data_IF_704399071257
#
_entry.id   IF_704399071257
#
_cell.length_a   1.000
_cell.length_b   1.000
_cell.length_c   1.000
_cell.angle_alpha   90.00
_cell.angle_beta   90.00
_cell.angle_gamma   90.00
#
_symmetry.space_group_name_H-M   'P 1'
#
loop_
_entity.id
_entity.type
_entity.pdbx_description
1 polymer ?
#
# COMPACT_ATOMS: atom_id res chain seq x y z
N UNK A 1 47.39 8.58 -6.63
CA UNK A 1 46.40 8.51 -5.41
C UNK A 1 44.74 7.85 -5.83
N UNK A 2 44.95 6.56 -5.78
CA UNK A 2 43.56 5.31 -6.55
C UNK A 2 42.99 6.28 -5.28
N UNK A 3 41.67 6.98 -5.69
CA UNK A 3 40.57 7.04 -4.49
C UNK A 3 39.93 5.86 -4.08
N UNK A 4 39.65 5.60 -2.63
CA UNK A 4 39.52 4.84 -2.43
C UNK A 4 37.86 4.45 -2.46
N UNK A 5 37.45 4.54 -3.58
CA UNK A 5 35.49 5.17 -3.99
C UNK A 5 35.17 3.28 -4.11
N UNK A 6 35.70 2.24 -3.78
CA UNK A 6 35.20 0.71 -3.57
C UNK A 6 34.25 0.73 -2.81
N UNK A 7 34.23 1.10 -1.90
CA UNK A 7 33.14 0.44 -1.29
C UNK A 7 31.76 1.32 -0.25
N UNK A 8 31.50 2.49 -1.25
CA UNK A 8 30.36 2.96 -1.09
C UNK A 8 29.05 2.58 -1.59
N UNK A 9 27.69 2.33 -1.05
CA UNK A 9 26.92 1.69 -1.38
C UNK A 9 25.64 1.61 -2.35
N UNK A 10 25.96 2.23 -3.19
CA UNK A 10 24.40 3.25 -4.36
C UNK A 10 23.96 3.98 -3.78
N UNK A 11 22.59 3.05 -2.79
CA UNK A 11 21.31 3.39 -2.19
C UNK A 11 21.87 4.27 -0.91
N UNK A 12 21.55 5.32 -0.52
CA UNK A 12 22.00 5.52 1.27
C UNK A 12 20.80 4.95 2.20
N UNK A 13 21.00 4.65 3.17
CA UNK A 13 19.60 4.22 4.06
C UNK A 13 19.17 4.95 4.65
N UNK A 14 18.00 5.07 4.96
CA UNK A 14 16.84 6.24 5.75
C UNK A 14 17.68 6.11 7.54
N UNK A 15 18.00 6.74 8.19
CA UNK A 15 18.19 6.85 9.75
C UNK A 15 16.79 6.93 10.59
N UNK A 16 15.82 6.71 9.94
CA UNK A 16 14.18 6.84 10.34
C UNK A 16 13.76 5.66 10.00
N UNK A 17 14.39 4.82 9.56
CA UNK A 17 13.98 3.44 9.37
C UNK A 17 14.22 2.36 11.01
N UNK A 18 15.05 2.81 12.03
CA UNK A 18 14.99 2.43 12.99
C UNK A 18 13.34 2.48 13.95
N UNK A 19 13.26 3.76 13.61
CA UNK A 19 11.95 3.89 14.47
C UNK A 19 10.73 3.67 13.73
N UNK A 20 11.13 3.33 12.43
CA UNK A 20 9.78 2.75 11.67
C UNK A 20 9.79 0.98 12.37
N UNK A 21 10.91 0.68 12.41
CA UNK A 21 11.05 -0.72 13.05
C UNK A 21 10.42 -0.70 13.95
N UNK A 22 10.66 0.33 15.51
CA UNK A 22 9.70 0.34 16.23
C UNK A 22 8.02 0.46 16.36
N UNK A 23 8.01 1.62 15.58
CA UNK A 23 6.42 2.06 15.09
C UNK A 23 5.82 0.29 14.44
N UNK A 24 6.70 -0.42 13.80
CA UNK A 24 5.96 -1.67 13.18
C UNK A 24 5.83 -2.81 14.15
N UNK A 25 6.69 -2.99 15.30
CA UNK A 25 7.04 -3.47 16.41
C UNK A 25 5.84 -3.42 17.29
N UNK A 26 5.45 -2.01 17.71
CA UNK A 26 4.29 -1.53 18.37
C UNK A 26 3.36 -2.47 17.86
N UNK A 27 2.77 -1.77 16.65
CA UNK A 27 1.96 -2.02 15.93
C UNK A 27 1.00 -3.77 15.95
N UNK A 28 2.52 -4.89 15.74
CA UNK A 28 2.14 -6.28 16.27
C UNK A 28 1.67 -6.27 17.66
N UNK A 29 2.26 -5.99 18.36
CA UNK A 29 1.96 -5.91 19.97
C UNK A 29 0.57 -5.00 20.43
N UNK A 30 0.13 -4.14 19.68
CA UNK A 30 -0.83 -3.64 20.05
C UNK A 30 -2.20 -4.77 19.26
N UNK A 31 -1.88 -5.00 17.71
CA UNK A 31 -2.81 -6.17 17.49
C UNK A 31 -2.78 -7.50 18.26
N UNK A 32 -1.98 -7.92 18.99
CA UNK A 32 -2.23 -8.67 19.93
C UNK A 32 -2.61 -8.99 21.08
N UNK A 33 -2.73 -7.73 22.02
CA UNK A 33 -3.22 -7.27 22.69
C UNK A 33 -4.71 -7.15 22.88
N UNK A 34 -4.92 -6.74 21.22
CA UNK A 34 -6.37 -6.48 20.89
C UNK A 34 -7.09 -7.34 20.97
N UNK A 35 -6.44 -8.69 20.15
CA UNK A 35 -7.33 -10.19 20.23
C UNK A 35 -7.31 -10.59 21.37
N UNK A 36 -6.26 -10.72 22.29
CA UNK A 36 -6.60 -11.03 23.81
C UNK A 36 -7.96 -10.59 24.40
N UNK A 37 -8.14 -9.00 24.50
CA UNK A 37 -8.89 -8.83 24.89
C UNK A 37 -10.29 -8.62 23.93
N UNK A 38 -10.29 -9.36 22.94
CA UNK A 38 -11.38 -10.00 21.82
C UNK A 38 -11.83 -8.12 21.57
N UNK A 39 -10.99 -7.74 20.76
CA UNK A 39 -11.59 -6.41 20.11
C UNK A 39 -10.79 -6.20 19.11
N UNK A 40 -10.08 -7.44 18.33
CA UNK A 40 -9.48 -7.25 17.26
C UNK A 40 -10.37 -7.28 15.72
N UNK A 41 -10.26 -6.06 15.02
CA UNK A 41 -10.92 -6.31 13.63
C UNK A 41 -9.52 -6.79 12.58
N UNK A 42 -9.73 -7.76 11.44
CA UNK A 42 -9.02 -7.22 10.53
C UNK A 42 -9.85 -6.69 9.55
N UNK A 43 -8.93 -5.77 8.87
CA UNK A 43 -9.42 -4.69 7.94
C UNK A 43 -8.53 -4.69 6.69
N UNK A 44 -9.42 -4.29 5.42
CA UNK A 44 -8.82 -4.13 3.99
C UNK A 44 -7.95 -3.22 4.45
N UNK A 45 -7.36 -2.77 3.09
CA UNK A 45 -6.03 -1.21 2.81
C UNK A 45 -6.63 -0.42 2.67
N UNK A 46 -8.13 -0.66 1.81
CA UNK A 46 -8.87 0.63 2.01
C UNK A 46 -10.25 0.89 2.53
N UNK A 47 -10.17 0.43 3.96
CA UNK A 47 -11.36 0.58 5.14
C UNK A 47 -11.11 1.78 5.82
N UNK A 48 -12.22 2.58 6.15
CA UNK A 48 -12.40 3.49 6.77
C UNK A 48 -12.17 3.28 8.45
N UNK A 49 -10.85 2.65 8.62
CA UNK A 49 -10.72 2.48 9.60
C UNK A 49 -10.75 3.11 11.05
N UNK A 50 -10.93 4.72 10.66
CA UNK A 50 -11.17 6.18 11.97
C UNK A 50 -12.51 5.24 12.54
N UNK A 51 -13.37 5.03 11.97
CA UNK A 51 -14.31 4.22 12.58
C UNK A 51 -14.08 3.43 13.90
N UNK A 52 -13.46 1.84 13.20
CA UNK A 52 -13.45 0.91 14.43
C UNK A 52 -12.32 1.63 15.69
N UNK A 53 -11.34 2.31 15.22
CA UNK A 53 -10.19 2.97 15.84
C UNK A 53 -11.05 3.59 17.03
N UNK A 54 -12.37 4.54 16.59
CA UNK A 54 -13.05 5.70 17.56
C UNK A 54 -13.37 4.99 18.14
N UNK A 55 -14.04 3.84 17.95
CA UNK A 55 -15.05 2.71 18.83
C UNK A 55 -13.86 1.70 19.76
N UNK A 56 -12.66 2.07 19.72
CA UNK A 56 -11.99 1.26 20.68
C UNK A 56 -11.82 -0.08 20.17
N UNK A 57 -11.62 -0.35 19.25
CA UNK A 57 -11.29 -1.90 18.66
C UNK A 57 -9.67 -1.34 18.23
N UNK A 58 -9.27 -2.90 18.26
CA UNK A 58 -7.81 -2.90 17.69
C UNK A 58 -7.90 -3.51 16.02
N UNK A 59 -7.04 -2.78 15.06
CA UNK A 59 -7.01 -3.35 13.83
C UNK A 59 -5.64 -3.88 13.52
N UNK A 60 -5.80 -5.17 12.47
CA UNK A 60 -4.82 -5.81 11.49
C UNK A 60 -4.66 -5.79 10.59
N UNK A 61 -4.29 -6.17 9.41
CA UNK A 61 -4.19 -5.71 8.16
C UNK A 61 -3.91 -7.33 7.40
N UNK A 62 -4.26 -8.09 6.21
CA UNK A 62 -3.82 -9.07 6.36
C UNK A 62 -2.61 -8.72 4.81
N UNK A 63 -3.42 -7.81 4.27
CA UNK A 63 -2.22 -7.42 2.87
C UNK A 63 -0.80 -6.79 3.61
N UNK A 64 -1.01 -6.31 4.82
CA UNK A 64 0.30 -5.77 5.17
C UNK A 64 0.94 -7.03 5.99
N UNK A 65 0.74 -8.04 6.44
CA UNK A 65 1.48 -9.27 6.93
C UNK A 65 1.44 -10.33 6.10
N UNK A 66 0.84 -10.04 4.72
CA UNK A 66 1.26 -10.87 3.49
C UNK A 66 2.52 -9.89 2.90
N UNK A 67 2.29 -9.16 3.08
CA UNK A 67 3.87 -8.29 2.46
C UNK A 67 4.92 -9.00 3.02
N UNK A 68 5.04 -9.01 4.52
CA UNK A 68 6.12 -9.49 5.42
C UNK A 68 6.21 -10.60 4.92
N UNK A 69 5.52 -11.64 4.77
CA UNK A 69 5.32 -13.46 3.95
C UNK A 69 6.19 -13.25 2.74
N UNK A 70 5.53 -11.98 2.10
CA UNK A 70 6.59 -12.21 0.63
C UNK A 70 8.26 -11.83 1.20
N UNK A 71 7.89 -10.70 1.71
CA UNK A 71 9.58 -9.64 2.34
C UNK A 71 10.27 -10.77 3.21
N UNK A 72 10.12 -12.16 3.77
CA UNK A 72 10.37 -13.19 4.38
C UNK A 72 10.92 -14.09 3.04
N UNK A 73 10.15 -14.20 2.38
CA UNK A 73 10.78 -15.26 0.76
C UNK A 73 10.06 -16.31 0.99
N UNK A 74 9.11 -16.43 1.97
CA UNK A 74 8.15 -17.70 2.01
C UNK A 74 6.63 -17.74 1.18
N UNK A 75 6.56 -16.72 0.36
CA UNK A 75 5.39 -16.55 -0.27
C UNK A 75 4.84 -17.97 -0.63
N UNK A 76 5.92 -18.67 -1.60
CA UNK A 76 5.30 -20.20 -2.26
C UNK A 76 4.79 -20.55 -1.51
N UNK A 77 5.23 -20.83 -0.16
CA UNK A 77 5.06 -22.07 0.68
C UNK A 77 3.75 -21.77 1.65
N UNK A 78 3.49 -20.41 2.06
CA UNK A 78 2.65 -20.18 2.85
C UNK A 78 1.12 -19.70 1.58
N UNK A 79 1.41 -19.28 0.64
CA UNK A 79 0.11 -19.26 -0.60
C UNK A 79 0.20 -21.15 -0.56
N UNK A 80 0.75 -22.28 -1.12
CA UNK A 80 0.93 -23.16 -0.73
C UNK A 80 -0.11 -23.69 0.17
N UNK A 81 -0.06 -23.33 1.42
CA UNK A 81 -1.37 -23.55 2.31
C UNK A 81 -3.03 -23.16 2.03
N UNK A 82 -2.98 -22.78 1.41
CA UNK A 82 -4.59 -22.34 0.80
C UNK A 82 -4.82 -23.01 -0.24
N UNK A 83 -3.32 -23.49 -1.40
CA UNK A 83 -3.59 -24.28 -2.48
C UNK A 83 -3.94 -25.93 -1.80
N UNK A 84 -3.00 -26.07 -1.08
CA UNK A 84 -3.64 -27.52 -0.09
C UNK A 84 -5.31 -27.31 0.46
N UNK A 85 -5.80 -26.96 0.61
CA UNK A 85 -7.38 -26.64 0.64
C UNK A 85 -8.16 -26.23 -0.65
N UNK A 86 -7.68 -26.07 -1.55
CA UNK A 86 -8.11 -26.40 -3.39
C UNK A 86 -8.48 -25.17 -3.74
N UNK A 87 -8.26 -23.57 -2.84
CA UNK A 87 -8.23 -22.14 -3.53
C UNK A 87 -6.71 -22.66 -4.57
N UNK A 88 -7.33 -21.90 -5.95
CA UNK A 88 -6.73 -21.81 -7.04
C UNK A 88 -5.30 -20.77 -6.74
N UNK A 89 -4.21 -21.48 -7.34
CA UNK A 89 -3.25 -20.73 -7.67
C UNK A 89 -2.92 -19.16 -8.56
N UNK A 90 -4.13 -19.21 -9.43
CA UNK A 90 -4.84 -17.93 -10.43
C UNK A 90 -5.00 -16.94 -9.19
N UNK A 91 -5.71 -16.94 -7.95
CA UNK A 91 -5.90 -16.24 -6.83
C UNK A 91 -4.83 -15.03 -6.61
N UNK A 92 -5.39 -14.18 -6.01
CA UNK A 92 -4.79 -12.92 -5.70
C UNK A 92 -3.45 -13.36 -4.85
N UNK A 93 -2.03 -13.34 -4.51
CA UNK A 93 -1.13 -13.99 -3.65
C UNK A 93 -1.68 -13.76 -2.46
N UNK A 94 -1.57 -12.58 -2.37
CA UNK A 94 -2.50 -11.87 -1.10
C UNK A 94 -3.42 -12.45 -0.51
N UNK A 95 -4.50 -13.27 -1.26
CA UNK A 95 -5.61 -13.91 -0.53
C UNK A 95 -4.79 -14.91 -0.21
N UNK A 96 -4.03 -15.79 -1.09
CA UNK A 96 -3.68 -17.06 -0.98
C UNK A 96 -2.97 -17.24 0.14
N UNK A 97 -1.70 -16.66 0.81
CA UNK A 97 -0.63 -15.98 1.73
C UNK A 97 -1.78 -16.04 2.87
N UNK A 98 -2.76 -15.23 2.88
CA UNK A 98 -3.90 -14.57 3.84
C UNK A 98 -4.34 -15.67 4.35
N UNK A 99 -4.95 -16.60 3.77
CA UNK A 99 -5.99 -17.96 3.75
C UNK A 99 -4.78 -18.58 4.20
N UNK A 100 -4.06 -18.72 4.15
CA UNK A 100 -2.77 -19.97 4.25
C UNK A 100 -2.23 -19.73 6.01
N UNK A 101 -2.14 -18.54 5.77
CA UNK A 101 -1.72 -18.06 7.53
C UNK A 101 -2.36 -17.75 7.92
N UNK A 102 -3.88 -18.25 7.90
CA UNK A 102 -5.05 -17.85 9.17
C UNK A 102 -5.03 -19.74 9.40
N UNK A 103 -5.04 -21.01 7.91
CA UNK A 103 -4.72 -22.47 8.40
C UNK A 103 -3.76 -22.97 8.93
N UNK A 104 -2.54 -22.53 8.93
CA UNK A 104 -1.37 -23.13 8.94
C UNK A 104 -0.59 -21.64 9.96
N UNK A 105 -1.20 -21.21 11.24
CA UNK A 105 -0.40 -19.87 11.72
C UNK A 105 0.99 -20.18 12.25
N UNK A 106 1.00 -21.33 12.48
CA UNK A 106 2.58 -21.44 13.69
C UNK A 106 3.81 -22.16 12.35
N UNK A 107 3.15 -22.52 11.55
CA UNK A 107 3.88 -22.79 10.51
C UNK A 107 4.32 -21.61 9.23
N UNK A 108 3.33 -20.55 9.63
CA UNK A 108 3.79 -19.34 8.78
C UNK A 108 4.21 -17.64 10.02
N UNK A 109 5.18 -17.20 9.01
CA UNK A 109 5.86 -15.98 9.42
C UNK A 109 5.07 -15.44 10.87
N UNK A 110 5.64 -15.03 12.02
CA UNK A 110 5.15 -14.42 13.32
C UNK A 110 4.16 -15.10 14.08
N UNK A 111 3.99 -16.20 13.66
CA UNK A 111 2.61 -17.01 14.07
C UNK A 111 1.38 -16.99 12.81
N UNK A 112 1.61 -16.23 12.53
CA UNK A 112 0.42 -15.69 11.41
C UNK A 112 -0.39 -14.59 11.75
N UNK A 113 -1.56 -13.69 11.68
CA UNK A 113 -1.86 -12.69 12.17
C UNK A 113 -3.11 -12.79 13.18
N UNK A 114 -2.70 -12.29 14.51
CA UNK A 114 -3.64 -12.65 15.23
C UNK A 114 -5.15 -12.67 15.67
N UNK A 115 -6.01 -13.67 16.08
CA UNK A 115 -7.57 -14.08 15.61
C UNK A 115 -7.72 -12.56 15.47
N UNK A 116 -8.94 -12.49 14.95
CA UNK A 116 -9.95 -11.65 14.92
C UNK A 116 -11.06 -12.15 15.33
N UNK A 117 -11.87 -10.57 15.80
CA UNK A 117 -13.33 -10.64 16.39
C UNK A 117 -14.33 -10.45 15.19
N UNK A 118 -14.39 -9.79 14.26
CA UNK A 118 -14.69 -9.49 13.08
C UNK A 118 -13.53 -9.31 11.81
N UNK A 119 -14.34 -9.57 11.00
CA UNK A 119 -13.65 -9.00 9.48
C UNK A 119 -14.59 -7.64 8.50
N UNK A 120 -13.48 -7.17 8.00
CA UNK A 120 -13.99 -5.80 7.72
C UNK A 120 -13.55 -5.13 6.57
N UNK A 121 -14.44 -5.84 5.50
CA UNK A 121 -14.10 -5.88 3.92
C UNK A 121 -14.69 -4.26 3.28
N UNK A 122 -13.58 -3.67 2.68
CA UNK A 122 -13.87 -2.42 1.61
C UNK A 122 -13.89 -2.83 -0.11
N UNK A 123 -14.70 -2.66 -0.59
CA UNK A 123 -13.79 -3.07 -2.28
C UNK A 123 -13.86 -2.02 -3.37
N UNK A 124 -13.20 -1.09 -2.30
CA UNK A 124 -12.96 -0.11 -2.95
C UNK A 124 -11.26 -0.22 -3.90
N UNK A 125 -10.33 -1.05 -3.07
CA UNK A 125 -9.11 -1.73 -4.12
C UNK A 125 -9.55 -2.25 -4.84
N UNK A 126 -10.87 -3.56 -4.69
CA UNK A 126 -10.71 -4.97 -5.43
C UNK A 126 -11.92 -5.29 -5.19
N UNK A 127 -12.60 -6.77 -5.78
CA UNK A 127 -14.05 -7.40 -5.48
C UNK A 127 -13.12 -8.71 -4.41
N UNK A 128 -11.99 -9.05 -5.12
CA UNK A 128 -11.24 -10.19 -4.44
C UNK A 128 -11.46 -10.51 -2.91
N UNK A 129 -11.12 -9.22 -2.63
CA UNK A 129 -11.23 -8.70 -0.54
C UNK A 129 -12.36 -9.56 -0.24
N UNK A 130 -14.21 -9.52 -0.97
CA UNK A 130 -14.99 -9.76 -0.16
C UNK A 130 -14.90 -11.47 -0.37
N UNK A 131 -14.37 -12.32 -1.29
CA UNK A 131 -14.22 -13.97 -1.13
C UNK A 131 -13.25 -13.90 -0.01
N UNK A 132 -12.34 -13.44 -0.33
CA UNK A 132 -10.84 -14.19 0.75
C UNK A 132 -11.36 -13.33 2.16
N UNK A 133 -12.54 -12.64 2.54
CA UNK A 133 -13.09 -12.46 3.97
C UNK A 133 -13.84 -13.65 4.11
N UNK A 134 -14.77 -13.58 3.02
CA UNK A 134 -15.62 -14.67 3.49
C UNK A 134 -14.82 -16.18 3.83
N UNK A 135 -13.80 -16.78 3.15
CA UNK A 135 -13.14 -17.41 3.21
C UNK A 135 -11.96 -17.73 4.76
N UNK A 136 -11.71 -16.36 5.10
CA UNK A 136 -10.93 -16.71 6.31
C UNK A 136 -12.33 -16.37 7.52
N UNK A 137 -13.35 -15.90 7.41
CA UNK A 137 -14.70 -16.11 8.29
C UNK A 137 -15.00 -18.00 8.43
N UNK A 138 -14.71 -18.55 7.03
CA UNK A 138 -15.10 -20.01 7.29
C UNK A 138 -14.54 -20.55 8.29
N UNK A 139 -13.04 -20.30 8.39
CA UNK A 139 -11.96 -20.65 9.17
C UNK A 139 -11.62 -20.38 10.56
N UNK A 140 -12.00 -19.32 10.93
CA UNK A 140 -12.14 -18.86 12.24
C UNK A 140 -13.52 -18.13 12.62
N UNK A 141 -14.29 -18.25 12.41
CA UNK A 141 -15.73 -18.20 12.76
C UNK A 141 -16.20 -16.33 12.97
N UNK A 142 -15.39 -15.44 12.68
CA UNK A 142 -15.36 -14.62 12.72
C UNK A 142 -16.41 -13.75 11.78
N UNK A 143 -17.71 -13.05 11.94
CA UNK A 143 -18.71 -12.09 11.06
C UNK A 143 -17.98 -11.61 10.26
N UNK A 144 -18.29 -11.02 9.14
CA UNK A 144 -17.85 -10.38 7.75
C UNK A 144 -18.72 -9.22 7.68
N UNK A 145 -18.29 -7.70 7.65
CA UNK A 145 -19.17 -6.89 7.31
C UNK A 145 -18.30 -5.96 6.08
N UNK A 146 -19.11 -6.06 4.96
CA UNK A 146 -19.19 -5.51 3.80
C UNK A 146 -19.13 -3.98 3.70
N UNK A 147 -18.29 -3.24 3.70
CA UNK A 147 -18.95 -1.63 3.06
C UNK A 147 -18.74 -1.56 1.50
N UNK A 148 -19.86 -1.87 0.76
CA UNK A 148 -19.85 -1.83 -0.62
C UNK A 148 -19.52 0.12 -1.14
N UNK A 149 -18.77 0.41 -1.97
CA UNK A 149 -18.07 1.08 -2.90
C UNK A 149 -18.41 1.26 -4.10
N UNK A 150 -19.53 1.40 -4.70
CA UNK A 150 -19.68 1.37 -5.62
C UNK A 150 -18.61 1.87 -7.13
N UNK A 151 -18.15 1.32 -8.15
CA UNK A 151 -17.29 1.80 -8.70
C UNK A 151 -17.75 3.38 -9.49
N UNK A 152 -16.88 4.14 -9.94
CA UNK A 152 -16.96 5.83 -10.04
C UNK A 152 -16.08 6.03 -11.12
N UNK A 153 -16.95 6.10 -12.57
CA UNK A 153 -16.41 6.35 -13.44
C UNK A 153 -16.03 7.78 -14.08
N UNK A 154 -16.82 8.74 -13.49
CA UNK A 154 -16.80 10.00 -13.70
C UNK A 154 -17.23 10.89 -12.46
N UNK A 155 -18.01 11.31 -11.63
CA UNK A 155 -18.32 11.84 -10.68
C UNK A 155 -19.18 11.16 -9.64
N UNK A 156 -18.61 10.99 -8.64
CA UNK A 156 -19.85 10.48 -7.93
C UNK A 156 -21.17 10.83 -8.06
N UNK A 157 -22.26 10.11 -7.98
CA UNK A 157 -23.66 10.57 -8.35
C UNK A 157 -24.31 10.43 -6.70
N UNK A 158 -24.98 11.44 -6.37
CA UNK A 158 -25.48 11.61 -5.04
C UNK A 158 -26.22 10.05 -4.36
N UNK A 159 -26.84 9.58 -5.23
CA UNK A 159 -27.34 8.00 -4.76
C UNK A 159 -26.13 7.14 -4.43
N UNK A 160 -24.80 7.13 -5.18
CA UNK A 160 -23.72 6.30 -4.42
C UNK A 160 -23.34 7.20 -3.02
N UNK A 161 -23.54 8.49 -3.07
CA UNK A 161 -22.94 9.19 -1.81
C UNK A 161 -23.98 8.56 -0.72
N UNK A 162 -25.27 8.35 -1.06
CA UNK A 162 -26.03 8.62 -0.05
C UNK A 162 -26.14 6.79 0.34
N UNK A 163 -26.30 6.06 -0.53
CA UNK A 163 -25.92 4.95 -0.58
C UNK A 163 -24.72 4.07 0.90
N UNK A 164 -23.39 4.95 0.58
CA UNK A 164 -22.12 4.49 1.15
C UNK A 164 -22.31 4.98 2.60
N UNK A 165 -22.95 6.69 2.51
CA UNK A 165 -23.12 7.29 3.72
C UNK A 165 -24.51 5.98 4.98
N UNK A 166 -25.45 5.52 4.16
CA UNK A 166 -25.86 4.13 4.85
C UNK A 166 -25.19 3.31 5.24
N UNK A 167 -24.29 2.74 4.16
CA UNK A 167 -23.48 1.85 4.85
C UNK A 167 -22.45 2.01 6.33
N UNK A 168 -21.67 3.75 6.20
CA UNK A 168 -20.79 3.79 7.28
C UNK A 168 -21.98 4.10 8.85
N UNK A 169 -23.55 4.43 8.28
CA UNK A 169 -24.05 4.12 9.64
C UNK A 169 -24.49 2.70 10.41
N UNK A 170 -24.83 1.72 9.11
CA UNK A 170 -24.68 0.39 9.37
C UNK A 170 -23.58 0.00 10.48
N UNK A 171 -22.03 0.59 9.26
CA UNK A 171 -21.17 -0.30 10.33
C UNK A 171 -21.09 0.18 11.68
N UNK A 172 -21.45 1.61 11.61
CA UNK A 172 -21.44 1.74 13.44
C UNK A 172 -22.78 0.80 14.24
N UNK A 173 -23.39 0.72 14.02
CA UNK A 173 -24.59 0.15 14.31
C UNK A 173 -24.04 -1.77 14.79
N UNK A 174 -23.69 -2.57 13.34
CA UNK A 174 -22.89 -3.59 13.65
C UNK A 174 -21.54 -3.49 14.89
N UNK A 175 -20.77 -2.75 14.76
CA UNK A 175 -20.07 -2.33 15.51
C UNK A 175 -20.37 -2.26 17.12
N UNK A 176 -21.08 -1.08 17.19
CA UNK A 176 -21.94 -1.45 18.59
C UNK A 176 -22.83 -2.52 18.95
N UNK A 177 -23.31 -3.52 18.09
CA UNK A 177 -23.41 -4.44 18.51
C UNK A 177 -22.78 -5.44 18.68
N UNK A 178 -22.22 -6.18 17.98
CA UNK A 178 -20.48 -6.91 18.11
C UNK A 178 -19.85 -6.73 19.60
N UNK A 179 -19.52 -5.47 19.45
CA UNK A 179 -18.62 -4.63 20.63
C UNK A 179 -18.81 -4.24 22.24
N UNK A 180 -20.51 -4.13 22.14
CA UNK A 180 -20.70 -2.97 23.42
C UNK A 180 -20.63 -1.57 23.32
N UNK A 181 -20.30 -1.10 22.13
CA UNK A 181 -19.53 0.03 22.14
C UNK A 181 -20.60 0.86 21.20
N UNK A 182 -20.05 2.07 21.74
CA UNK A 182 -20.95 3.63 20.61
C UNK A 182 -19.86 4.56 20.00
N UNK A 183 -20.05 4.98 18.66
CA UNK A 183 -19.34 5.98 17.95
C UNK A 183 -19.29 7.65 18.91
N UNK A 184 -18.23 7.68 19.87
CA UNK A 184 -18.07 9.12 20.39
C UNK A 184 -17.36 10.13 19.22
N UNK A 185 -18.51 11.13 18.99
CA UNK A 185 -17.65 12.30 18.06
C UNK A 185 -16.47 12.98 18.41
N UNK A 186 -16.29 13.44 19.74
CA UNK A 186 -14.96 13.51 19.95
C UNK A 186 -13.72 12.78 19.29
N UNK A 187 -13.99 11.24 19.98
CA UNK A 187 -12.89 10.58 19.20
C UNK A 187 -12.97 10.38 17.94
N UNK A 188 -13.83 10.41 17.37
CA UNK A 188 -13.78 10.29 15.78
C UNK A 188 -13.03 11.55 15.29
N UNK A 189 -13.37 12.54 15.93
CA UNK A 189 -12.61 13.74 15.35
C UNK A 189 -11.08 13.69 15.75
N UNK A 190 -10.72 13.46 16.81
CA UNK A 190 -9.48 12.87 17.33
C UNK A 190 -8.92 12.30 16.12
N UNK A 191 -9.37 11.18 16.04
CA UNK A 191 -8.75 9.63 14.87
C UNK A 191 -8.99 10.22 13.71
N UNK A 192 -9.59 10.87 13.11
CA UNK A 192 -9.70 11.80 11.66
C UNK A 192 -8.93 12.87 11.70
N UNK A 193 -8.16 13.84 12.68
CA UNK A 193 -7.47 14.83 12.65
C UNK A 193 -5.90 13.92 12.71
N UNK A 194 -5.72 13.34 13.92
CA UNK A 194 -4.86 12.24 13.54
C UNK A 194 -3.79 11.59 12.01
N UNK A 195 -5.29 11.31 11.50
CA UNK A 195 -5.34 10.29 10.30
C UNK A 195 -4.84 11.46 8.71
N UNK A 196 -5.66 12.94 8.80
CA UNK A 196 -5.00 14.08 8.43
C UNK A 196 -3.81 14.56 8.55
N UNK A 197 -3.13 14.48 9.61
CA UNK A 197 -1.79 14.92 9.67
C UNK A 197 -1.03 13.86 9.33
N UNK A 198 -0.73 12.49 9.52
CA UNK A 198 -0.39 11.29 8.92
C UNK A 198 -0.33 11.66 7.52
N UNK A 199 -1.48 11.50 7.00
CA UNK A 199 -1.21 11.49 5.55
C UNK A 199 -0.51 12.77 4.69
N UNK A 200 -1.26 14.12 5.59
CA UNK A 200 -0.26 15.44 5.13
C UNK A 200 1.30 15.33 5.04
N UNK A 201 1.93 14.32 6.30
CA UNK A 201 3.45 14.78 6.66
C UNK A 201 4.06 13.61 5.61
N UNK A 202 3.17 12.57 5.30
CA UNK A 202 3.40 11.58 4.30
C UNK A 202 3.21 12.12 3.00
N UNK A 203 2.28 13.07 2.59
CA UNK A 203 2.38 13.54 1.25
C UNK A 203 3.44 14.65 1.10
N UNK A 204 3.62 15.84 1.77
CA UNK A 204 5.25 16.57 1.95
C UNK A 204 6.49 15.60 2.02
N UNK A 205 6.50 14.52 2.29
CA UNK A 205 7.70 13.64 2.36
C UNK A 205 7.81 12.99 0.92
N UNK A 206 6.32 12.57 -0.04
CA UNK A 206 6.22 12.36 -1.34
C UNK A 206 6.63 13.53 -2.22
N UNK A 207 5.86 14.92 -1.99
CA UNK A 207 6.51 15.85 -2.88
C UNK A 207 8.08 16.07 -2.47
N UNK A 208 8.80 16.06 -1.79
CA UNK A 208 10.04 16.05 -1.50
C UNK A 208 10.79 15.25 -2.79
N UNK A 209 10.33 14.35 -3.27
CA UNK A 209 10.95 13.11 -4.19
C UNK A 209 10.78 14.32 -5.81
N UNK A 210 9.76 15.33 -5.79
CA UNK A 210 10.23 16.21 -7.08
C UNK A 210 11.85 16.89 -7.14
N UNK A 211 12.41 17.12 -6.22
CA UNK A 211 13.87 17.60 -5.88
C UNK A 211 14.52 16.78 -6.50
N UNK A 212 15.47 17.54 -7.70
CA UNK A 212 16.81 16.33 -8.06
C UNK A 212 18.17 16.56 -7.56
N UNK A 213 18.49 15.49 -6.80
CA UNK A 213 18.33 14.46 -6.77
C UNK A 213 17.63 14.28 -5.82
N UNK A 214 16.46 13.45 -6.33
CA UNK A 214 15.43 12.58 -5.00
C UNK A 214 15.87 11.99 -3.75
N UNK A 215 15.16 12.51 -2.44
CA UNK A 215 15.69 12.06 -1.10
C UNK A 215 15.49 10.99 -0.79
N UNK A 216 14.10 10.44 -1.40
CA UNK A 216 13.91 9.25 -1.56
C UNK A 216 14.02 8.45 -2.84
N UNK A 217 13.67 6.81 -2.66
CA UNK A 217 13.74 5.81 -4.02
C UNK A 217 12.53 5.36 -3.39
N UNK A 218 11.49 4.33 -4.28
CA UNK A 218 10.64 3.87 -4.35
C UNK A 218 10.35 2.56 -3.42
N UNK A 219 11.94 2.07 -2.64
CA UNK A 219 11.85 0.85 -1.99
C UNK A 219 12.08 1.84 -0.53
N UNK A 220 12.52 2.65 -0.49
CA UNK A 220 12.03 3.43 1.05
C UNK A 220 10.61 3.86 0.94
N UNK A 221 9.77 4.92 0.05
CA UNK A 221 8.84 4.63 -0.06
C UNK A 221 7.55 3.63 0.56
N UNK A 222 7.61 2.52 0.08
CA UNK A 222 7.01 0.95 0.02
C UNK A 222 7.11 0.84 1.47
N UNK A 223 8.26 1.14 2.37
CA UNK A 223 8.43 0.52 3.73
C UNK A 223 8.38 1.71 4.65
N UNK A 224 8.44 2.63 4.06
CA UNK A 224 7.62 3.80 5.19
C UNK A 224 5.95 4.40 4.82
N UNK A 225 5.17 3.45 3.72
CA UNK A 225 4.02 3.67 3.84
C UNK A 225 3.14 3.08 4.66
N UNK A 226 3.83 1.85 5.35
CA UNK A 226 3.53 0.51 6.00
C UNK A 226 2.02 1.32 7.29
N UNK A 227 3.12 2.47 8.01
CA UNK A 227 2.53 2.86 8.95
C UNK A 227 0.83 3.89 8.75
N UNK A 228 1.36 4.28 7.42
CA UNK A 228 -0.03 5.24 7.39
C UNK A 228 -1.14 4.47 6.70
N UNK A 229 -0.62 2.73 5.98
CA UNK A 229 -1.62 1.92 5.74
C UNK A 229 -2.35 1.41 7.31
N UNK A 230 -1.66 0.75 7.92
CA UNK A 230 -2.20 -0.26 9.43
C UNK A 230 -2.64 0.71 10.86
N UNK A 231 -2.00 1.79 10.52
CA UNK A 231 -2.13 2.73 11.81
C UNK A 231 -2.40 4.18 11.85
N UNK A 232 -3.49 4.52 10.53
CA UNK A 232 -3.66 5.86 10.34
C UNK A 232 -4.92 6.24 11.05
N UNK A 233 -4.69 7.28 11.95
CA UNK A 233 -5.50 7.86 12.68
C UNK A 233 -5.20 6.88 14.64
N UNK A 234 -3.92 6.81 14.88
CA UNK A 234 -3.17 6.67 15.86
C UNK A 234 -2.24 7.87 15.89
N UNK A 235 -2.36 8.44 17.01
CA UNK A 235 -1.29 9.45 17.50
C UNK A 235 0.24 9.41 17.19
N UNK A 236 0.61 8.27 17.44
CA UNK A 236 2.25 8.05 17.48
C UNK A 236 2.99 7.52 16.21
N UNK A 237 1.84 7.45 15.08
CA UNK A 237 3.04 7.62 13.73
C UNK A 237 3.86 8.95 14.18
N UNK A 238 2.80 9.79 14.17
CA UNK A 238 3.46 10.86 13.37
C UNK A 238 4.23 11.38 13.67
N UNK A 239 4.87 11.28 14.99
CA UNK A 239 6.53 11.65 15.49
C UNK A 239 7.35 10.29 14.99
N UNK A 240 6.79 9.53 14.28
CA UNK A 240 7.55 8.56 12.60
C UNK A 240 7.47 9.64 11.51
N UNK A 241 5.95 10.16 11.29
CA UNK A 241 6.10 10.68 9.81
C UNK A 241 7.02 12.13 9.86
N UNK A 242 7.00 12.54 11.67
CA UNK A 242 7.95 13.92 11.54
C UNK A 242 9.01 13.90 11.38
N UNK A 243 9.77 12.84 12.08
CA UNK A 243 10.88 12.47 11.68
C UNK A 243 11.48 12.29 10.10
N UNK A 244 10.59 11.26 9.40
CA UNK A 244 10.71 11.15 8.33
C UNK A 244 11.21 12.09 7.57
N UNK A 245 9.96 13.14 7.71
CA UNK A 245 10.12 14.22 6.85
C UNK A 245 11.27 15.41 7.03
N UNK A 246 11.38 15.43 8.28
CA UNK A 246 12.90 16.17 8.97
C UNK A 246 14.06 15.63 8.25
N UNK A 247 14.17 14.35 8.10
CA UNK A 247 15.21 13.64 7.32
C UNK A 247 15.34 13.73 5.55
N UNK A 248 14.40 13.53 5.29
CA UNK A 248 13.35 13.76 3.67
C UNK A 248 14.06 15.49 3.13
N UNK A 249 14.07 16.42 4.19
CA UNK A 249 14.01 17.94 3.95
C UNK A 249 15.37 17.80 4.15
N UNK A 250 16.16 17.65 5.03
CA UNK A 250 17.42 17.57 5.30
C UNK A 250 17.96 16.99 4.30
N UNK A 251 17.88 15.90 3.81
CA UNK A 251 18.47 15.55 1.89
C UNK A 251 18.47 16.70 1.60
N UNK A 252 17.40 17.26 0.55
CA UNK A 252 16.68 18.13 -0.20
C UNK A 252 17.83 19.00 0.17
N UNK A 253 18.23 19.96 1.57
CA UNK A 253 18.67 21.04 1.85
C UNK A 253 20.03 20.91 1.51
N UNK A 254 20.77 19.33 1.69
CA UNK A 254 22.09 19.34 1.18
C UNK A 254 22.09 18.82 0.04
N UNK A 255 21.25 18.89 -1.03
CA UNK A 255 21.60 18.00 -2.07
C UNK A 255 21.81 16.26 -2.05
N UNK A 256 21.57 15.57 -1.36
CA UNK A 256 21.42 14.31 -0.71
C UNK A 256 20.45 13.42 -1.26
N UNK A 257 20.62 12.76 -2.82
CA UNK A 257 19.75 11.93 -3.05
C UNK A 257 19.79 10.40 -2.53
N UNK A 258 18.60 10.00 -2.64
CA UNK A 258 18.20 8.37 -1.98
C UNK A 258 19.63 7.09 -2.71
N UNK A 259 20.07 7.88 -4.08
CA UNK A 259 21.24 7.38 -4.59
C UNK A 259 22.10 8.32 -5.00
N UNK A 260 23.37 7.44 -5.54
CA UNK A 260 24.72 8.43 -5.41
C UNK A 260 24.79 9.05 -6.94
N UNK A 261 24.42 8.25 -7.80
CA UNK A 261 24.20 9.27 -9.32
C UNK A 261 22.99 9.04 -9.75
N UNK A 262 22.49 10.02 -9.64
CA UNK A 262 21.14 10.22 -10.23
C UNK A 262 21.08 10.58 -11.63
N UNK A 263 20.81 9.37 -12.22
CA UNK A 263 20.83 9.95 -14.20
C UNK A 263 19.39 9.09 -14.96
N UNK A 264 18.63 8.43 -14.34
CA UNK A 264 17.55 8.18 -14.70
C UNK A 264 16.12 8.29 -13.91
N UNK A 265 15.08 8.90 -13.90
CA UNK A 265 14.11 9.06 -12.75
C UNK A 265 12.96 8.12 -13.55
N UNK A 266 12.35 7.29 -13.13
CA UNK A 266 11.04 6.11 -13.34
C UNK A 266 9.80 6.60 -12.64
N UNK A 267 8.83 6.79 -13.44
CA UNK A 267 7.64 5.89 -12.42
C UNK A 267 7.54 4.90 -12.10
N UNK A 268 7.42 3.83 -11.11
CA UNK A 268 6.88 2.36 -10.85
C UNK A 268 5.11 2.78 -10.76
N UNK A 269 4.59 1.58 -11.74
CA UNK A 269 3.11 1.60 -11.36
C UNK A 269 2.90 -0.09 -10.73
N UNK A 270 1.67 -0.59 -9.86
CA UNK A 270 1.79 -1.26 -8.99
C UNK A 270 2.63 -1.95 -7.61
N UNK A 271 2.40 -2.70 -7.05
CA UNK A 271 2.85 -3.40 -5.90
C UNK A 271 4.02 -3.96 -5.79
N UNK A 272 5.02 -3.71 -5.32
CA UNK A 272 6.53 -4.01 -5.98
C UNK A 272 6.48 -5.72 -5.50
N UNK A 273 7.33 -6.40 -6.26
CA UNK A 273 7.80 -7.92 -5.71
C UNK A 273 8.78 -8.05 -4.53
N UNK A 274 7.77 -8.49 -3.33
CA UNK A 274 8.29 -8.14 -1.72
C UNK A 274 9.20 -8.96 -1.77
N UNK A 275 9.81 -10.33 -1.94
CA UNK A 275 10.74 -11.07 -1.70
C UNK A 275 11.76 -10.27 -2.68
N UNK A 276 12.22 -9.87 -3.53
CA UNK A 276 13.17 -9.11 -4.59
C UNK A 276 12.94 -7.78 -4.55
N UNK A 277 12.57 -6.89 -3.73
CA UNK A 277 12.26 -5.59 -3.63
C UNK A 277 13.56 -4.70 -3.44
N UNK A 278 14.29 -4.93 -2.38
CA UNK A 278 15.88 -4.45 -2.11
C UNK A 278 17.07 -5.23 -3.61
N UNK A 279 16.95 -5.91 -4.13
CA UNK A 279 17.64 -6.59 -4.84
C UNK A 279 17.21 -6.34 -6.62
N UNK A 280 16.05 -5.98 -6.69
CA UNK A 280 15.23 -5.03 -7.44
C UNK A 280 15.70 -3.88 -7.92
N UNK A 281 15.44 -3.09 -6.90
CA UNK A 281 15.98 -1.56 -7.15
C UNK A 281 17.13 -1.46 -6.75
N UNK A 282 18.28 -2.14 -5.08
CA UNK A 282 19.67 -1.76 -5.82
C UNK A 282 20.05 -1.95 -7.16
N UNK A 283 19.75 -2.94 -7.72
CA UNK A 283 20.81 -3.69 -9.40
C UNK A 283 20.23 -2.02 -10.28
N UNK A 284 19.06 -1.47 -10.35
CA UNK A 284 18.84 -0.38 -11.04
C UNK A 284 19.30 1.16 -10.32
N UNK A 285 19.35 0.91 -9.05
CA UNK A 285 20.40 2.30 -8.46
C UNK A 285 21.39 2.23 -8.56
N UNK A 286 22.12 1.14 -8.76
CA UNK A 286 23.79 1.05 -9.00
C UNK A 286 24.15 1.85 -10.49
N UNK A 287 23.25 1.81 -11.33
CA UNK A 287 22.98 2.08 -12.87
C UNK A 287 22.55 3.43 -12.99
N UNK A 288 22.13 4.08 -11.60
CA UNK A 288 21.76 5.72 -11.61
C UNK A 288 20.01 5.66 -11.79
N UNK A 289 19.51 4.66 -11.29
CA UNK A 289 18.03 4.86 -11.72
C UNK A 289 17.51 4.79 -10.48
N UNK A 290 16.44 5.74 -10.68
CA UNK A 290 15.81 6.00 -9.19
C UNK A 290 13.94 6.22 -9.47
N UNK A 291 12.94 5.62 -8.96
CA UNK A 291 11.88 5.81 -8.73
C UNK A 291 11.45 6.86 -7.93
N UNK A 292 11.34 8.42 -7.93
CA UNK A 292 10.59 9.32 -7.06
C UNK A 292 9.24 9.79 -6.81
N UNK A 293 8.66 8.98 -7.62
CA UNK A 293 6.85 8.71 -8.08
C UNK A 293 6.37 7.10 -8.56
N UNK A 294 5.24 7.19 -7.51
CA UNK A 294 4.83 5.33 -8.09
C UNK A 294 3.69 5.57 -7.69
N UNK A 295 2.31 5.11 -8.60
CA UNK A 295 0.96 4.55 -7.90
C UNK A 295 0.50 4.16 -6.58
N UNK A 296 1.14 3.24 -6.31
CA UNK A 296 0.80 2.67 -5.18
C UNK A 296 1.03 3.44 -4.12
N UNK A 297 2.23 3.82 -3.46
CA UNK A 297 2.10 4.91 -1.93
C UNK A 297 1.41 6.24 -2.26
N UNK A 298 1.10 6.58 -3.85
CA UNK A 298 0.21 7.33 -3.70
C UNK A 298 -1.03 7.58 -3.59
N UNK A 299 -1.31 6.45 -3.47
CA UNK A 299 -3.00 5.94 -3.06
C UNK A 299 -3.77 6.58 -1.96
N UNK A 300 -2.62 6.62 -0.70
CA UNK A 300 -3.55 7.33 0.18
C UNK A 300 -3.48 8.99 0.48
N UNK A 301 -4.49 9.86 -0.14
CA UNK A 301 -5.03 11.14 0.01
C UNK A 301 -5.93 11.49 0.74
N UNK A 302 -6.27 12.85 1.10
CA UNK A 302 -7.04 13.67 1.58
C UNK A 302 -7.36 14.18 3.15
N UNK A 303 -8.03 14.90 3.20
CA UNK A 303 -8.37 15.11 4.49
C UNK A 303 -9.85 14.94 5.64
N UNK A 304 -9.48 14.21 6.41
CA UNK A 304 -11.10 14.09 7.16
C UNK A 304 -11.48 14.76 8.29
N UNK A 305 -10.13 15.79 8.78
CA UNK A 305 -10.92 16.90 9.65
C UNK A 305 -11.84 17.56 9.61
N UNK A 306 -12.72 18.15 10.21
CA UNK A 306 -13.82 19.28 10.28
C UNK A 306 -14.94 18.47 10.22
N UNK A 307 -15.74 19.52 9.91
CA UNK A 307 -17.39 18.96 9.87
C UNK A 307 -17.86 17.89 8.94
N UNK A 308 -19.12 16.94 9.28
CA UNK A 308 -19.27 16.28 8.59
C UNK A 308 -18.43 15.26 7.98
N UNK A 309 -17.57 14.68 9.33
CA UNK A 309 -16.90 13.26 9.13
C UNK A 309 -17.01 12.35 7.96
N UNK A 310 -18.29 11.97 8.07
CA UNK A 310 -18.93 11.16 7.84
C UNK A 310 -19.20 11.07 6.10
N UNK A 311 -19.59 12.13 5.61
CA UNK A 311 -19.30 12.83 4.63
C UNK A 311 -18.65 12.57 3.68
N UNK A 312 -17.17 13.42 4.46
CA UNK A 312 -15.86 13.24 4.08
C UNK A 312 -15.67 11.99 3.62
N UNK A 313 -15.64 10.76 4.43
CA UNK A 313 -15.06 9.76 4.82
C UNK A 313 -15.75 8.92 2.80
N UNK A 314 -17.14 8.97 3.39
CA UNK A 314 -17.81 8.80 1.64
C UNK A 314 -16.67 9.62 0.44
N UNK A 315 -16.79 10.07 0.53
CA UNK A 315 -16.25 11.13 -0.53
C UNK A 315 -14.91 10.47 -0.72
N UNK A 316 -13.64 10.77 0.50
CA UNK A 316 -12.81 9.74 0.09
C UNK A 316 -12.78 8.65 -0.05
N UNK A 317 -13.19 8.01 0.40
CA UNK A 317 -12.98 6.01 0.23
C UNK A 317 -13.99 5.39 -1.16
N UNK A 318 -15.01 6.47 -1.70
CA UNK A 318 -15.69 6.09 -2.78
C UNK A 318 -14.93 6.37 -4.03
N UNK A 319 -13.63 7.71 -3.95
CA UNK A 319 -12.96 8.01 -4.95
C UNK A 319 -11.89 7.64 -4.93
N UNK A 320 -11.17 6.69 -4.52
CA UNK A 320 -9.92 6.20 -4.14
C UNK A 320 -9.08 5.64 -5.82
N UNK A 321 -8.61 5.82 -6.28
CA UNK A 321 -8.13 5.69 -7.93
C UNK A 321 -8.49 4.14 -8.36
N UNK A 322 -8.31 3.21 -7.47
CA UNK A 322 -8.62 1.83 -7.66
C UNK A 322 -9.91 1.63 -8.23
N UNK A 323 -10.83 2.18 -7.27
CA UNK A 323 -11.97 2.12 -7.57
C UNK A 323 -12.80 2.78 -8.61
N UNK A 324 -11.87 3.72 -9.66
CA UNK A 324 -11.99 4.62 -10.98
C UNK A 324 -11.69 3.80 -12.12
N UNK A 325 -12.60 3.91 -13.40
CA UNK A 325 -11.77 3.66 -14.65
C UNK A 325 -10.46 4.00 -15.11
N UNK A 326 -10.29 3.29 -15.96
CA UNK A 326 -8.62 3.03 -16.85
C UNK A 326 -8.66 5.02 -16.88
N UNK A 327 -8.99 5.89 -17.33
CA UNK A 327 -8.88 6.63 -17.88
C UNK A 327 -8.06 8.00 -16.08
N UNK A 328 -8.67 7.36 -15.14
CA UNK A 328 -8.19 7.71 -13.82
C UNK A 328 -6.93 6.95 -13.15
N UNK A 329 -6.49 5.97 -14.22
CA UNK A 329 -5.60 5.65 -13.76
C UNK A 329 -4.06 6.38 -15.07
N UNK A 330 -4.45 6.29 -16.11
CA UNK A 330 -3.83 7.00 -17.05
C UNK A 330 -3.71 8.70 -16.89
N UNK A 331 -4.76 9.23 -15.94
CA UNK A 331 -4.54 10.42 -16.13
C UNK A 331 -3.86 10.71 -14.38
N UNK A 332 -4.06 10.04 -13.53
CA UNK A 332 -2.61 10.10 -12.46
C UNK A 332 -1.36 9.57 -12.95
N UNK A 333 -0.87 8.25 -13.80
CA UNK A 333 0.26 8.27 -14.39
C UNK A 333 1.00 9.62 -15.14
N UNK A 334 0.06 10.20 -16.04
CA UNK A 334 0.74 11.38 -16.99
C UNK A 334 0.76 12.75 -15.65
N UNK A 335 0.06 13.10 -14.67
CA UNK A 335 0.44 13.75 -13.66
C UNK A 335 1.32 13.60 -13.02
N UNK A 336 1.55 12.67 -12.25
CA UNK A 336 3.02 12.03 -11.76
C UNK A 336 4.53 12.28 -12.90
N UNK A 337 4.01 11.56 -14.07
CA UNK A 337 4.98 11.89 -15.30
C UNK A 337 5.88 13.72 -15.25
N UNK A 338 5.00 14.03 -15.28
CA UNK A 338 4.96 15.69 -15.28
C UNK A 338 5.63 16.29 -14.01
N UNK A 339 4.76 16.08 -13.11
CA UNK A 339 5.37 16.62 -11.52
C UNK A 339 6.47 16.04 -11.19
N UNK A 340 7.10 15.41 -11.39
CA UNK A 340 8.15 14.58 -11.11
C UNK A 340 9.15 14.37 -12.12
N UNK A 341 9.15 15.25 -13.31
CA UNK A 341 9.61 15.54 -14.27
C UNK A 341 11.17 13.62 -14.31
N UNK A 342 9.92 13.06 -14.89
CA UNK A 342 10.23 11.47 -15.25
C UNK A 342 10.67 11.50 -16.70
N UNK A 343 11.86 10.43 -16.86
CA UNK A 343 12.39 10.10 -17.81
C UNK A 343 11.09 9.09 -18.29
N UNK A 344 10.83 8.11 -18.34
CA UNK A 344 10.09 7.16 -18.36
C UNK A 344 9.72 6.17 -17.38
N UNK A 345 8.26 5.05 -17.73
CA UNK A 345 7.84 4.46 -17.01
C UNK A 345 8.31 2.89 -16.73
N UNK A 346 7.70 1.88 -15.47
CA UNK A 346 7.55 0.82 -15.32
C UNK A 346 6.78 0.69 -14.96
N UNK A 347 5.43 -0.31 -15.70
CA UNK A 347 4.01 -0.88 -14.96
C UNK A 347 4.72 -2.30 -14.78
N UNK A 348 4.76 -2.62 -13.44
CA UNK A 348 4.39 -4.12 -13.14
C UNK A 348 3.39 -4.64 -13.01
N UNK A 349 3.10 -5.78 -13.81
CA UNK A 349 1.69 -6.50 -14.17
C UNK A 349 1.92 -8.19 -13.09
N UNK A 350 1.05 -7.47 -12.44
CA UNK A 350 1.23 -8.71 -11.13
C UNK A 350 0.03 -9.26 -11.49
N UNK A 351 0.56 -10.73 -11.57
CA UNK A 351 -0.01 -11.18 -12.18
C UNK A 351 -1.39 -11.99 -11.21
N UNK A 352 -1.31 -11.88 -9.96
CA UNK A 352 -2.52 -11.75 -9.30
C UNK A 352 -3.34 -10.97 -8.86
N UNK A 353 -2.88 -9.65 -9.18
CA UNK A 353 -3.51 -8.08 -9.09
C UNK A 353 -4.18 -8.12 -10.47
N UNK A 354 -5.55 -8.55 -10.79
CA UNK A 354 -6.04 -8.03 -11.65
C UNK A 354 -6.82 -6.69 -11.52
N UNK A 355 -7.13 -6.23 -10.41
CA UNK A 355 -7.67 -4.69 -10.62
C UNK A 355 -6.30 -3.73 -11.25
N UNK A 356 -5.65 -3.82 -10.30
CA UNK A 356 -4.55 -2.84 -11.14
C UNK A 356 -3.35 -3.02 -12.42
N UNK A 357 -3.78 -4.50 -12.67
CA UNK A 357 -2.68 -5.03 -14.14
C UNK A 357 -3.84 -5.12 -15.03
N UNK A 358 -5.01 -5.01 -15.15
CA UNK A 358 -6.03 -5.70 -16.44
C UNK A 358 -5.78 -3.84 -16.80
N UNK A 359 -5.78 -3.65 -18.12
CA UNK A 359 -5.71 -2.51 -19.01
C UNK A 359 -4.36 -1.87 -18.96
N UNK A 360 -3.08 -2.76 -18.44
CA UNK A 360 -1.59 -1.72 -18.31
C UNK A 360 -1.26 -2.06 -19.87
N UNK A 361 -1.28 -2.61 -20.39
CA UNK A 361 -0.98 -2.65 -22.04
C UNK A 361 -1.50 -1.00 -23.15
N UNK A 362 -2.84 -1.17 -22.57
CA UNK A 362 -3.44 0.20 -23.09
C UNK A 362 -3.41 1.30 -22.03
N UNK A 363 -2.84 1.11 -20.82
CA UNK A 363 -2.51 2.29 -20.51
C UNK A 363 -1.02 2.89 -20.81
N UNK A 364 -0.07 2.31 -21.25
CA UNK A 364 1.38 2.04 -21.66
C UNK A 364 0.90 2.85 -22.75
N UNK A 365 0.24 2.72 -23.80
CA UNK A 365 0.10 3.24 -24.79
C UNK A 365 -0.25 4.60 -24.98
N UNK A 366 -1.56 5.32 -24.13
CA UNK A 366 -2.35 6.28 -23.79
C UNK A 366 -1.15 7.36 -22.95
N UNK A 367 -0.30 6.38 -22.16
CA UNK A 367 0.51 7.61 -21.36
C UNK A 367 1.55 8.08 -22.31
N UNK A 368 2.42 6.99 -22.67
CA UNK A 368 3.17 7.25 -23.64
C UNK A 368 2.75 8.14 -25.05
N UNK A 369 1.56 8.15 -25.24
CA UNK A 369 1.32 9.09 -26.32
C UNK A 369 0.88 10.55 -25.42
N UNK A 370 0.30 10.83 -24.54
CA UNK A 370 0.14 11.90 -23.87
C UNK A 370 1.81 12.78 -23.43
N UNK A 371 2.47 11.88 -22.27
CA UNK A 371 3.24 12.11 -21.50
C UNK A 371 5.27 11.98 -22.94
N UNK A 372 4.67 11.71 -23.89
CA UNK A 372 5.99 11.20 -25.00
C UNK A 372 7.18 10.60 -24.21
N UNK A 373 7.14 9.69 -22.76
CA UNK A 373 8.30 9.51 -22.32
C UNK A 373 7.85 7.88 -22.48
N UNK A 374 9.12 6.57 -22.88
CA UNK A 374 8.84 5.48 -22.98
C UNK A 374 8.36 4.70 -21.52
N UNK A 375 7.73 3.85 -21.79
CA UNK A 375 7.58 3.01 -20.61
C UNK A 375 7.38 1.42 -21.24
N UNK A 376 7.27 0.47 -20.04
CA UNK A 376 7.89 -0.78 -20.60
C UNK A 376 6.29 -1.33 -19.34
N UNK A 377 5.97 -2.66 -19.84
CA UNK A 377 5.30 -3.80 -18.90
C UNK A 377 6.10 -4.87 -18.72
N UNK A 378 6.57 -5.27 -17.28
CA UNK A 378 7.34 -6.30 -16.64
C UNK A 378 6.46 -7.34 -15.84
N UNK A 379 6.57 -8.20 -16.05
CA UNK A 379 5.29 -9.19 -15.22
C UNK A 379 5.71 -9.84 -14.29
N UNK A 380 5.47 -10.32 -13.14
CA UNK A 380 5.37 -10.92 -12.00
C UNK A 380 4.80 -11.41 -11.16
N UNK A 381 4.95 -11.41 -9.89
CA UNK A 381 3.92 -11.37 -8.50
C UNK A 381 4.07 -10.34 -7.12
N UNK A 382 3.72 -10.05 -6.59
CA UNK A 382 3.81 -8.93 -5.39
C UNK A 382 4.34 -10.14 -4.20
N UNK A 383 4.36 -11.24 -4.13
CA UNK A 383 4.18 -12.51 -2.97
C UNK A 383 4.72 -13.82 -3.10
N UNK A 384 4.21 -14.07 -4.75
CA UNK A 384 4.60 -15.60 -4.91
C UNK A 384 5.41 -15.80 -5.95
N UNK A 385 6.95 -15.93 -5.46
CA UNK A 385 8.13 -16.01 -6.19
C UNK A 385 8.13 -16.54 -7.41
N UNK A 386 7.16 -17.81 -7.66
CA UNK A 386 7.01 -18.96 -8.54
C UNK A 386 6.77 -18.16 -10.03
N UNK A 387 5.86 -17.20 -9.80
CA UNK A 387 6.05 -16.09 -10.78
C UNK A 387 6.60 -15.09 -11.04
N UNK A 388 7.72 -14.89 -10.89
CA UNK A 388 8.95 -13.60 -11.19
C UNK A 388 10.30 -14.84 -11.71
N UNK A 389 10.00 -14.12 -12.92
CA UNK A 389 11.19 -13.98 -14.32
C UNK A 389 12.32 -13.39 -14.51
N UNK A 390 13.45 -12.85 -13.90
CA UNK A 390 14.12 -12.20 -13.37
C UNK A 390 14.94 -12.05 -14.55
N UNK A 391 15.39 -12.95 -15.48
CA UNK A 391 16.44 -12.66 -16.51
C UNK A 391 15.22 -11.92 -17.32
N UNK A 392 14.09 -12.51 -17.72
CA UNK A 392 13.21 -11.58 -18.93
C UNK A 392 12.81 -9.87 -18.27
N UNK A 393 12.35 -9.83 -17.17
CA UNK A 393 12.52 -8.63 -16.23
C UNK A 393 13.35 -7.71 -16.64
N UNK A 394 14.77 -7.83 -16.20
CA UNK A 394 15.79 -7.28 -16.55
C UNK A 394 15.82 -6.89 -17.79
N UNK A 395 16.02 -7.75 -18.95
CA UNK A 395 16.24 -7.56 -20.49
C UNK A 395 15.05 -6.42 -20.60
N UNK A 396 13.89 -6.74 -20.09
CA UNK A 396 12.66 -5.37 -20.73
C UNK A 396 13.06 -4.21 -20.12
N UNK A 397 13.85 -4.16 -18.91
CA UNK A 397 13.89 -3.02 -18.20
C UNK A 397 15.34 -2.26 -19.09
N UNK A 398 16.16 -3.07 -19.36
CA UNK A 398 17.66 -2.96 -20.03
C UNK A 398 16.95 -2.00 -21.37
N UNK A 399 16.41 -2.77 -22.19
CA UNK A 399 15.73 -2.08 -23.60
C UNK A 399 14.85 -0.66 -23.28
N UNK A 400 14.08 -0.78 -21.87
CA UNK A 400 13.91 0.67 -21.15
C UNK A 400 14.93 1.48 -21.35
N UNK A 401 15.93 1.20 -20.54
CA UNK A 401 16.88 2.32 -20.19
C UNK A 401 17.71 2.94 -21.57
N UNK A 402 17.97 1.95 -22.67
CA UNK A 402 18.13 1.90 -23.94
C UNK A 402 17.76 3.30 -24.63
N UNK A 403 16.22 3.27 -24.40
CA UNK A 403 15.52 4.02 -24.93
C UNK A 403 15.79 4.96 -24.51
N UNK A 404 16.12 5.96 -23.74
CA UNK A 404 16.28 7.01 -22.68
C UNK A 404 17.15 7.23 -22.91
N UNK A 405 18.78 6.75 -23.02
CA UNK A 405 19.91 7.18 -23.06
C UNK A 405 20.16 7.23 -24.43
#
# INVERSE_FOLDING_TARGET
MASNDSKERAYRKLESSSLLQQTMFRYMLEAQAASEEGKLAWVTSGFPVEIPLAMGLGVSYPEQYTAVVGSQKVGPEVCGFAEDLGYSQELCSYARAGIGSTDRPDDSPLGGLPEPQVLLACNNICGTVLRWYEAVSELTGAPVFLLDTPPVQRRQPSHHKEYVRAGLEELIDFLGEEFDTSLEEEKLQEVASNSTKAIDLWTKSLEACKHKPSPLNCADRFLAMAPVVSMRGKKHILEYYESLLDEVEGRVQQGIGAIRNERVRLLWDNIPPWFSIYKFFNGLAKRGVVFPADTYTHAWTGSLEGEGILNRMVDIYSNVYLNRGLRAKVDKMTGLIEEYDLDGFVMFSVRSCKRYSLGQLVSKDLVTERTGVPGVVIEGDMVDSRLFNEAQIQTRIDALIEMIE
#
